data_IF_045694423260
#
_entry.id   IF_045694423260
#
_cell.length_a   1.000
_cell.length_b   1.000
_cell.length_c   1.000
_cell.angle_alpha   90.00
_cell.angle_beta   90.00
_cell.angle_gamma   90.00
#
_symmetry.space_group_name_H-M   'P 1'
#
loop_
_entity.id
_entity.type
_entity.pdbx_description
1 polymer ?
#
# COMPACT_ATOMS: atom_id res chain seq x y z
N UNK A 1 12.46 15.43 14.45
CA UNK A 1 11.03 15.89 13.60
C UNK A 1 9.74 15.94 14.99
N UNK A 2 8.90 16.58 14.82
CA UNK A 2 7.76 16.18 16.03
C UNK A 2 6.97 14.87 15.55
N UNK A 3 6.43 14.64 16.29
CA UNK A 3 5.15 13.41 15.98
C UNK A 3 4.52 13.09 15.20
N UNK A 4 3.66 14.44 15.07
CA UNK A 4 2.54 15.02 14.17
C UNK A 4 3.43 14.95 12.57
N UNK A 5 4.21 15.50 12.25
CA UNK A 5 5.37 14.80 11.70
C UNK A 5 5.64 14.15 10.88
N UNK A 6 5.61 12.73 11.90
CA UNK A 6 6.42 11.58 11.55
C UNK A 6 5.04 11.21 11.06
N UNK A 7 3.62 11.67 11.18
CA UNK A 7 2.40 10.79 10.98
C UNK A 7 2.35 11.09 9.66
N UNK A 8 2.44 12.17 9.66
CA UNK A 8 2.12 13.24 8.25
C UNK A 8 3.51 12.61 6.88
N UNK A 9 4.47 12.79 7.60
CA UNK A 9 5.50 11.98 6.49
C UNK A 9 5.08 10.42 6.28
N UNK A 10 4.81 9.67 7.02
CA UNK A 10 4.49 8.49 7.22
C UNK A 10 3.39 7.67 6.12
N UNK A 11 2.47 8.70 6.08
CA UNK A 11 1.28 8.69 5.61
C UNK A 11 1.79 9.18 4.07
N UNK A 12 2.38 10.40 4.00
CA UNK A 12 2.47 10.61 2.69
C UNK A 12 3.58 10.20 1.46
N UNK A 13 4.65 8.83 2.32
CA UNK A 13 4.91 8.13 2.03
C UNK A 13 4.50 6.82 1.29
N UNK A 14 3.15 6.10 2.21
CA UNK A 14 1.88 5.30 1.63
C UNK A 14 1.64 5.84 0.86
N UNK A 15 0.84 6.88 0.14
CA UNK A 15 0.20 7.64 -0.76
C UNK A 15 1.46 7.49 -1.92
N UNK A 16 2.30 8.00 -2.10
CA UNK A 16 3.59 8.40 -3.07
C UNK A 16 3.79 6.92 -3.37
N UNK A 17 4.11 6.11 -2.45
CA UNK A 17 4.38 4.12 -2.73
C UNK A 17 3.80 3.92 -3.40
N UNK A 18 2.20 3.78 -3.00
CA UNK A 18 1.02 3.16 -4.07
C UNK A 18 0.50 3.46 -4.63
N UNK A 19 1.12 4.85 -5.21
CA UNK A 19 0.55 5.21 -6.52
C UNK A 19 0.96 5.49 -8.13
N UNK A 20 1.62 4.22 -8.18
CA UNK A 20 1.75 3.55 -9.45
C UNK A 20 1.51 2.03 -9.15
N UNK A 21 0.69 1.67 -8.62
CA UNK A 21 -0.18 0.34 -8.39
C UNK A 21 -1.69 0.81 -8.80
N UNK A 22 -1.68 2.20 -8.09
CA UNK A 22 -3.03 2.16 -8.24
C UNK A 22 -3.55 2.93 -9.79
N UNK A 23 -2.73 3.69 -10.04
CA UNK A 23 -2.62 4.51 -11.52
C UNK A 23 -2.65 3.13 -12.44
N UNK A 24 -1.64 2.53 -12.59
CA UNK A 24 -1.36 1.43 -13.52
C UNK A 24 -2.37 0.73 -13.28
N UNK A 25 -3.23 0.19 -12.11
CA UNK A 25 -4.20 -0.97 -12.41
C UNK A 25 -5.42 -0.56 -13.07
N UNK A 26 -5.63 1.13 -12.68
CA UNK A 26 -6.73 1.94 -13.06
C UNK A 26 -7.11 2.01 -14.53
N UNK A 27 -5.55 2.91 -15.20
CA UNK A 27 -5.56 3.42 -16.83
C UNK A 27 -4.88 2.27 -17.31
N UNK A 28 -4.40 1.49 -16.79
CA UNK A 28 -3.62 0.59 -17.76
C UNK A 28 -3.54 -1.27 -17.74
N UNK A 29 -4.96 -1.62 -17.32
CA UNK A 29 -4.41 -3.13 -16.35
C UNK A 29 -4.59 -3.86 -16.77
N UNK A 30 -4.28 -3.94 -18.21
CA UNK A 30 -3.37 -5.13 -19.04
C UNK A 30 -2.25 -5.34 -18.36
N UNK A 31 -1.64 -3.69 -18.90
CA UNK A 31 0.00 -3.86 -18.56
C UNK A 31 0.49 -3.96 -17.13
N UNK A 32 -0.30 -3.55 -16.06
CA UNK A 32 -0.16 -3.69 -14.74
C UNK A 32 -0.17 -5.46 -14.39
N UNK A 33 -1.29 -6.01 -15.32
CA UNK A 33 -1.18 -7.26 -14.66
C UNK A 33 0.08 -8.26 -15.40
N UNK A 34 0.29 -7.58 -16.70
CA UNK A 34 1.34 -8.42 -17.00
C UNK A 34 2.90 -8.39 -16.74
N UNK A 35 2.84 -7.34 -16.49
CA UNK A 35 4.33 -6.61 -16.34
C UNK A 35 4.45 -5.59 -15.06
N UNK A 36 3.53 -5.39 -13.81
CA UNK A 36 3.97 -4.82 -12.51
C UNK A 36 4.58 -5.79 -11.75
N UNK A 37 5.88 -5.19 -11.08
CA UNK A 37 6.24 -3.83 -10.86
C UNK A 37 7.39 -3.65 -12.25
N UNK A 38 7.50 -2.58 -13.00
CA UNK A 38 9.06 -2.56 -13.95
C UNK A 38 8.96 -3.82 -14.74
N UNK A 39 8.10 -4.14 -15.21
CA UNK A 39 7.96 -5.02 -15.85
C UNK A 39 8.55 -6.65 -15.65
N UNK A 40 8.58 -6.90 -14.72
CA UNK A 40 8.49 -8.84 -13.83
C UNK A 40 7.73 -9.26 -13.83
N UNK A 41 6.10 -8.65 -13.81
CA UNK A 41 5.20 -9.46 -14.47
C UNK A 41 4.64 -10.70 -12.91
N UNK A 42 4.76 -9.34 -11.80
CA UNK A 42 4.80 -10.35 -10.38
C UNK A 42 3.18 -11.20 -10.06
N UNK A 43 2.09 -10.41 -10.89
CA UNK A 43 0.74 -10.49 -10.48
C UNK A 43 0.58 -11.85 -11.78
N UNK A 44 0.81 -11.61 -12.94
CA UNK A 44 0.78 -12.69 -13.69
C UNK A 44 1.40 -13.97 -13.65
N UNK A 45 2.46 -13.90 -12.68
CA UNK A 45 3.62 -14.99 -12.23
C UNK A 45 3.05 -16.31 -11.77
N UNK A 46 1.43 -15.76 -11.16
CA UNK A 46 0.66 -16.67 -10.18
C UNK A 46 0.11 -17.60 -11.13
N UNK A 47 -0.11 -17.15 -12.46
CA UNK A 47 -1.26 -18.04 -13.36
C UNK A 47 -2.79 -18.00 -13.30
N UNK A 48 -2.93 -16.54 -12.63
CA UNK A 48 -4.32 -16.59 -12.90
C UNK A 48 -4.83 -15.91 -13.92
N UNK A 49 -6.11 -16.25 -14.11
CA UNK A 49 -6.73 -15.37 -15.13
C UNK A 49 -6.97 -14.25 -14.81
N UNK A 50 -6.45 -13.51 -16.20
CA UNK A 50 -6.73 -12.05 -16.42
C UNK A 50 -8.68 -11.66 -16.27
N UNK A 51 -8.64 -10.91 -14.96
CA UNK A 51 -10.10 -10.22 -14.94
C UNK A 51 -9.83 -8.69 -15.08
N UNK A 52 -10.31 -7.67 -16.33
CA UNK A 52 -9.62 -6.47 -16.71
C UNK A 52 -10.80 -5.97 -15.18
N UNK A 53 -12.42 -6.07 -15.07
CA UNK A 53 -13.06 -5.53 -14.16
C UNK A 53 -12.40 -6.09 -12.88
N UNK A 54 -11.97 -6.61 -12.49
CA UNK A 54 -11.45 -7.16 -10.94
C UNK A 54 -10.13 -6.01 -10.96
N UNK A 55 -9.39 -6.22 -11.62
CA UNK A 55 -8.04 -5.03 -11.24
C UNK A 55 -8.20 -3.85 -11.72
N UNK A 56 -8.70 -3.37 -12.42
CA UNK A 56 -9.52 -1.80 -12.35
C UNK A 56 -10.30 -1.64 -11.48
N UNK A 57 -11.34 -2.37 -10.53
CA UNK A 57 -11.72 -1.92 -9.02
C UNK A 57 -10.59 -2.31 -8.07
N UNK A 58 -9.88 -2.97 -8.14
CA UNK A 58 -8.42 -2.79 -6.90
C UNK A 58 -7.87 -1.42 -7.28
N UNK A 59 -7.40 -1.24 -8.49
CA UNK A 59 -6.68 0.01 -9.16
C UNK A 59 -7.59 1.10 -8.39
N UNK A 60 -8.77 1.39 -8.48
CA UNK A 60 -10.05 2.83 -8.14
C UNK A 60 -9.85 2.72 -6.70
N UNK A 61 -10.28 1.20 -5.64
CA UNK A 61 -10.24 1.11 -4.50
C UNK A 61 -8.72 2.29 -3.69
N UNK A 62 -7.06 1.35 -4.21
CA UNK A 62 -6.16 1.81 -4.04
C UNK A 62 -6.39 3.48 -4.62
N UNK A 63 -6.91 3.92 -5.77
CA UNK A 63 -6.62 5.35 -5.85
C UNK A 63 -7.69 6.10 -4.76
N UNK A 64 -8.99 5.92 -4.25
CA UNK A 64 -9.77 6.67 -3.62
C UNK A 64 -9.06 6.28 -2.14
N UNK A 65 -8.33 5.12 -1.49
CA UNK A 65 -7.73 5.38 -0.37
C UNK A 65 -6.24 6.38 -0.13
N UNK A 66 -5.69 6.13 -1.58
CA UNK A 66 -4.84 7.01 -1.47
C UNK A 66 -5.09 8.43 -1.61
N UNK A 67 -5.72 8.91 -2.05
CA UNK A 67 -6.45 10.33 -2.05
C UNK A 67 -6.96 10.72 -0.61
N UNK A 68 -7.51 9.50 0.26
CA UNK A 68 -8.29 9.93 1.31
C UNK A 68 -7.00 9.91 2.60
N UNK A 69 -5.80 9.18 2.21
CA UNK A 69 -4.26 9.35 2.82
C UNK A 69 -3.52 10.34 2.59
N UNK A 70 -3.36 11.14 1.38
CA UNK A 70 -3.10 12.42 1.26
C UNK A 70 -4.12 13.88 1.24
N UNK A 71 -5.14 13.47 1.50
CA UNK A 71 -6.01 14.44 2.31
C UNK A 71 -5.74 14.46 3.80
N UNK A 72 -5.43 13.66 4.11
CA UNK A 72 -5.46 13.24 5.83
C UNK A 72 -4.09 14.23 6.08
N UNK A 73 -3.00 13.59 5.24
CA UNK A 73 -1.78 14.23 5.52
C UNK A 73 -1.61 15.76 5.41
N UNK A 74 -2.19 16.31 4.38
CA UNK A 74 -2.32 17.63 4.43
C UNK A 74 -3.27 18.71 5.22
N UNK A 75 -4.47 18.01 5.66
CA UNK A 75 -5.63 18.51 6.05
C UNK A 75 -5.01 18.34 7.61
N UNK A 76 -3.79 17.45 8.06
CA UNK A 76 -3.92 17.10 9.44
C UNK A 76 -5.42 16.43 10.10
N UNK A 77 -5.80 15.70 9.30
CA UNK A 77 -7.26 14.88 9.95
C UNK A 77 -7.02 13.96 10.71
N UNK A 78 -7.53 13.41 11.31
CA UNK A 78 -7.45 11.68 12.19
C UNK A 78 -7.02 11.25 11.24
N UNK A 79 -5.42 10.45 11.28
CA UNK A 79 -5.02 9.90 10.75
C UNK A 79 -5.26 8.46 10.74
N UNK A 80 -5.38 7.94 12.31
CA UNK A 80 -5.73 6.68 12.96
C UNK A 80 -6.29 5.92 11.62
N UNK A 81 -7.74 5.96 11.34
CA UNK A 81 -8.40 5.41 10.95
C UNK A 81 -7.78 4.71 9.51
N UNK A 82 -7.24 5.86 8.39
CA UNK A 82 -6.66 5.95 6.96
C UNK A 82 -5.62 4.62 7.65
N UNK A 83 -4.93 5.02 9.08
CA UNK A 83 -3.22 4.26 9.22
C UNK A 83 -4.00 2.47 9.04
N UNK A 84 -4.98 2.91 9.96
CA UNK A 84 -5.46 1.38 10.73
C UNK A 84 -5.92 0.58 8.91
N UNK A 85 -6.75 1.11 7.97
CA UNK A 85 -6.83 0.79 6.74
C UNK A 85 -6.04 0.34 6.15
N UNK A 86 -5.09 0.78 5.94
CA UNK A 86 -3.62 0.93 5.43
C UNK A 86 -2.95 -0.58 5.74
N UNK A 87 -2.89 -0.41 7.54
CA UNK A 87 -2.48 -1.63 7.85
C UNK A 87 -2.79 -2.97 7.91
N UNK A 88 -4.30 -2.82 7.96
CA UNK A 88 -4.85 -3.97 7.61
C UNK A 88 -5.23 -4.93 6.23
N UNK A 89 -5.25 -3.58 5.26
CA UNK A 89 -4.60 -4.40 3.65
C UNK A 89 -3.24 -4.91 3.46
N UNK A 90 -2.47 -4.14 3.86
CA UNK A 90 -0.83 -4.62 3.99
C UNK A 90 -0.27 -6.20 4.36
N UNK A 91 -1.13 -6.14 5.58
CA UNK A 91 -1.13 -7.28 6.29
C UNK A 91 -1.88 -8.39 5.67
N UNK A 92 -2.79 -8.46 5.40
CA UNK A 92 -3.34 -9.86 4.80
C UNK A 92 -2.84 -9.82 3.12
N UNK A 93 -2.46 -8.80 2.40
CA UNK A 93 -1.49 -8.88 0.93
C UNK A 93 -0.22 -9.59 1.18
N UNK A 94 0.42 -9.10 2.23
CA UNK A 94 1.42 -9.91 2.81
C UNK A 94 1.48 -11.07 3.06
N UNK A 95 0.31 -11.38 3.69
CA UNK A 95 0.15 -12.91 4.08
C UNK A 95 0.07 -13.78 2.89
N UNK A 96 -1.00 -13.19 2.39
CA UNK A 96 -1.44 -14.16 0.75
C UNK A 96 0.15 -14.34 0.16
N UNK A 97 0.77 -12.97 -0.40
CA UNK A 97 1.93 -13.63 -0.76
C UNK A 97 3.31 -14.41 -0.47
N UNK A 98 3.61 -14.20 1.36
CA UNK A 98 4.06 -15.13 1.79
C UNK A 98 3.95 -16.77 1.70
N UNK A 99 2.76 -16.87 1.63
CA UNK A 99 2.15 -18.23 1.35
C UNK A 99 2.65 -18.36 -0.33
N UNK A 100 3.29 -17.50 -0.98
CA UNK A 100 2.67 -17.95 -2.87
C UNK A 100 4.00 -17.23 -3.75
N UNK A 101 5.21 -17.82 -2.69
CA UNK A 101 6.74 -17.51 -3.20
C UNK A 101 7.29 -18.57 -4.25
N UNK A 102 6.25 -19.64 -4.31
CA UNK A 102 6.68 -20.41 -5.86
C UNK A 102 6.90 -20.20 -7.21
N UNK A 103 7.91 -20.64 -7.68
CA UNK A 103 8.60 -19.97 -9.10
C UNK A 103 9.14 -18.67 -9.10
N UNK A 104 8.74 -17.70 -8.16
CA UNK A 104 10.00 -16.61 -8.41
C UNK A 104 11.03 -16.34 -7.98
N UNK A 105 12.02 -16.16 -9.12
CA UNK A 105 13.71 -15.90 -8.38
C UNK A 105 14.19 -15.61 -7.19
N UNK A 106 15.11 -15.56 -6.44
CA UNK A 106 15.36 -14.73 -5.42
C UNK A 106 15.50 -13.43 -4.89
N UNK A 107 15.23 -12.27 -6.60
CA UNK A 107 15.90 -11.25 -6.17
C UNK A 107 14.29 -10.84 -6.55
N UNK A 108 13.59 -11.64 -6.96
CA UNK A 108 11.61 -11.23 -7.09
C UNK A 108 11.49 -11.73 -5.36
N UNK A 109 11.41 -12.57 -5.12
CA UNK A 109 11.02 -12.91 -3.50
C UNK A 109 11.65 -12.02 -2.90
N UNK A 110 12.75 -11.70 -2.63
CA UNK A 110 13.30 -10.59 -1.83
C UNK A 110 12.65 -9.20 -2.15
N UNK A 111 12.45 -8.55 -3.39
CA UNK A 111 11.95 -7.38 -3.97
C UNK A 111 10.36 -7.34 -3.58
N UNK A 112 9.55 -8.48 -3.90
CA UNK A 112 8.03 -8.69 -3.46
C UNK A 112 8.20 -8.41 -1.74
N UNK A 113 8.78 -9.56 -0.72
CA UNK A 113 8.58 -8.95 0.38
C UNK A 113 8.31 -7.71 1.27
N UNK A 114 9.93 -7.14 0.79
CA UNK A 114 10.20 -5.76 0.95
C UNK A 114 9.31 -4.93 0.82
N UNK A 115 9.09 -4.98 -0.80
CA UNK A 115 7.96 -3.81 -0.84
C UNK A 115 6.52 -4.10 0.05
N UNK A 116 6.09 -5.51 0.18
CA UNK A 116 4.56 -5.33 0.39
C UNK A 116 5.03 -5.34 2.40
N UNK A 117 6.37 -5.89 3.08
CA UNK A 117 6.44 -5.22 4.26
C UNK A 117 6.09 -3.67 4.19
N UNK A 118 7.04 -2.64 3.55
CA UNK A 118 6.75 -1.11 3.55
C UNK A 118 5.35 -0.98 4.03
N UNK A 119 4.58 -1.16 3.28
CA UNK A 119 3.03 -0.11 3.73
C UNK A 119 2.61 -0.70 4.83
N UNK A 120 2.49 -1.98 5.59
CA UNK A 120 2.15 -1.96 7.25
C UNK A 120 3.38 -1.40 7.98
N UNK A 121 4.65 -1.41 7.57
CA UNK A 121 5.42 -0.80 8.45
C UNK A 121 5.19 0.71 8.41
N UNK A 122 5.05 1.54 7.69
CA UNK A 122 4.81 2.76 7.70
C UNK A 122 3.40 3.28 8.33
N UNK A 123 2.69 2.66 8.07
CA UNK A 123 0.88 2.11 8.72
C UNK A 123 1.47 2.35 10.25
N UNK A 124 2.57 1.15 10.65
CA UNK A 124 2.12 0.80 12.60
C UNK A 124 3.07 2.71 12.75
N UNK A 125 4.45 2.98 11.87
CA UNK A 125 4.90 4.09 12.48
C UNK A 125 3.82 5.69 12.32
N UNK A 126 2.88 5.41 11.82
CA UNK A 126 1.95 6.23 11.73
C UNK A 126 0.86 6.21 12.77
N UNK A 127 0.64 5.07 13.33
CA UNK A 127 -0.44 4.89 14.26
C UNK A 127 0.45 5.16 15.73
N UNK A 128 1.46 4.34 15.36
CA UNK A 128 2.51 4.80 17.09
C UNK A 128 3.18 6.74 16.91
N UNK A 129 3.07 7.47 16.17
CA UNK A 129 3.19 8.79 16.27
C UNK A 129 1.69 9.58 16.61
N UNK A 130 0.89 9.26 16.15
CA UNK A 130 -0.40 9.60 16.44
C UNK A 130 -1.28 9.31 17.71
N UNK A 131 -0.33 8.45 18.55
CA UNK A 131 -0.75 8.26 19.64
C UNK A 131 -0.96 9.13 20.85
N UNK A 132 0.05 9.50 20.59
CA UNK A 132 0.45 11.03 21.76
C UNK A 132 -0.17 12.08 21.73
N UNK A 133 -1.10 12.08 20.60
CA UNK A 133 -2.00 13.45 20.59
C UNK A 133 -3.25 13.44 21.61
N UNK A 134 -3.97 11.97 21.74
CA UNK A 134 -5.23 11.52 22.69
C UNK A 134 -4.50 11.57 24.08
N UNK A 135 -3.45 11.50 24.64
CA UNK A 135 -2.95 11.33 25.54
C UNK A 135 -2.57 12.94 26.21
N UNK A 136 -2.86 14.20 25.78
CA UNK A 136 -2.00 15.05 26.06
C UNK A 136 -3.87 16.20 26.31
N UNK A 137 -4.67 16.07 26.04
CA UNK A 137 -5.71 16.29 26.26
C UNK A 137 -7.03 15.40 27.50
N UNK A 138 -6.98 15.95 28.89
CA UNK A 138 -7.78 15.38 30.07
C UNK A 138 -9.15 15.68 29.90
#
# INVERSE_FOLDING_TARGET
MKRPQIERVALGLIAVFMLPAGLQATLAPKSFFDGFPLGRGWIAHQGDAYNEHLVRDVGALFLALIVATAWTAWRSGPARPIAVAWLVQGVLHLVFHAGHLDGYDTVDKVGLIVSLITVPSLALVALWAGRAEHSAHP
#
